data_IF_538721063989
#
_entry.id   IF_538721063989
#
_cell.length_a   1.000
_cell.length_b   1.000
_cell.length_c   1.000
_cell.angle_alpha   90.00
_cell.angle_beta   90.00
_cell.angle_gamma   90.00
#
_symmetry.space_group_name_H-M   'P 1'
#
loop_
_entity.id
_entity.type
_entity.pdbx_description
1 polymer ?
#
# COMPACT_ATOMS: atom_id res chain seq x y z
N UNK A 1 5.01 1.80 24.04
CA UNK A 1 6.02 2.79 23.74
C UNK A 1 5.53 3.72 23.25
N UNK A 2 5.00 3.76 21.89
CA UNK A 2 4.57 4.30 20.75
C UNK A 2 3.92 5.45 21.92
N UNK A 3 2.50 5.00 22.35
CA UNK A 3 1.80 5.67 23.62
C UNK A 3 2.48 6.49 24.14
N UNK A 4 3.76 6.37 24.96
CA UNK A 4 4.64 7.36 25.82
C UNK A 4 5.51 8.21 24.98
N UNK A 5 5.42 8.62 23.77
CA UNK A 5 5.82 9.44 22.96
C UNK A 5 5.42 10.77 22.99
N UNK A 6 6.01 12.25 23.41
CA UNK A 6 5.28 13.03 23.61
C UNK A 6 4.66 13.64 22.34
N UNK A 7 3.79 14.14 22.50
CA UNK A 7 3.44 15.49 21.17
C UNK A 7 4.58 15.98 20.99
N UNK A 8 4.72 15.97 19.89
CA UNK A 8 5.86 17.00 19.01
C UNK A 8 4.77 18.25 18.06
N UNK A 9 4.87 19.85 18.62
CA UNK A 9 4.23 20.61 17.80
C UNK A 9 2.32 20.29 18.22
N UNK A 10 1.73 21.71 17.30
CA UNK A 10 0.40 21.03 17.54
C UNK A 10 0.07 20.08 16.44
N UNK A 11 0.60 20.13 15.25
CA UNK A 11 0.41 19.24 14.26
C UNK A 11 1.15 18.36 13.92
N UNK A 12 2.37 18.39 14.40
CA UNK A 12 3.12 17.45 13.32
C UNK A 12 3.57 15.94 14.18
N UNK A 13 3.83 15.81 15.40
CA UNK A 13 3.47 14.43 15.84
C UNK A 13 2.05 14.48 17.15
N UNK A 14 1.03 13.85 16.34
CA UNK A 14 -0.10 13.41 16.98
C UNK A 14 0.17 11.76 18.98
N UNK A 15 -0.87 12.23 19.31
CA UNK A 15 -0.98 10.88 20.18
C UNK A 15 -1.08 9.96 19.41
N UNK A 16 -0.43 8.95 19.80
CA UNK A 16 -0.57 7.71 18.87
C UNK A 16 -1.98 6.28 20.15
N UNK A 17 -2.52 6.04 18.88
CA UNK A 17 -3.67 5.26 19.58
C UNK A 17 -3.00 3.92 20.78
N UNK A 18 -4.30 3.74 21.24
CA UNK A 18 -3.77 2.85 22.33
C UNK A 18 -3.14 1.44 22.30
N UNK A 19 -3.23 0.74 20.91
CA UNK A 19 -2.39 0.30 20.19
C UNK A 19 -2.51 0.34 18.67
N UNK A 20 -0.86 0.74 18.63
CA UNK A 20 -0.21 1.47 17.40
C UNK A 20 -0.08 0.07 16.64
N UNK A 21 0.01 -1.41 16.73
CA UNK A 21 0.24 -2.40 16.20
C UNK A 21 -1.11 -2.99 15.19
N UNK A 22 -2.02 -2.60 16.27
CA UNK A 22 -3.44 -3.17 15.17
C UNK A 22 -3.84 -2.29 14.45
N UNK A 23 -3.15 -0.99 13.73
CA UNK A 23 -3.29 -0.38 12.71
C UNK A 23 -4.55 -0.18 12.36
N UNK A 24 -5.11 0.24 13.54
CA UNK A 24 -7.11 0.62 13.12
C UNK A 24 -7.35 1.62 13.70
N UNK A 25 -8.19 2.35 12.31
CA UNK A 25 -8.31 3.83 12.07
C UNK A 25 -7.38 4.70 12.20
N UNK A 26 -6.31 4.31 11.73
CA UNK A 26 -5.20 5.07 10.93
C UNK A 26 -5.67 5.74 9.50
N UNK A 27 -5.37 7.38 9.91
CA UNK A 27 -5.38 8.10 9.16
C UNK A 27 -4.33 7.99 8.51
N UNK A 28 -3.45 8.66 6.98
CA UNK A 28 -2.54 8.56 6.20
C UNK A 28 -1.58 9.45 7.04
N UNK A 29 -1.84 10.56 7.75
CA UNK A 29 -0.88 10.96 8.59
C UNK A 29 -0.62 10.24 9.68
N UNK A 30 -1.32 9.59 10.42
CA UNK A 30 -0.66 8.27 11.55
C UNK A 30 0.53 7.74 11.07
N UNK A 31 0.61 6.81 10.18
CA UNK A 31 1.37 6.31 8.98
C UNK A 31 2.66 6.95 9.54
N UNK A 32 2.63 8.43 8.77
CA UNK A 32 3.78 9.01 8.75
C UNK A 32 4.72 9.27 10.70
N UNK A 33 3.33 9.70 11.14
CA UNK A 33 3.74 10.03 12.82
C UNK A 33 4.84 8.69 13.08
N UNK A 34 4.10 7.59 12.86
CA UNK A 34 4.95 6.09 13.22
C UNK A 34 5.90 5.58 12.60
N UNK A 35 6.15 6.12 11.40
CA UNK A 35 7.41 6.11 10.46
C UNK A 35 8.13 6.87 11.42
N UNK A 36 8.22 7.97 11.79
CA UNK A 36 9.13 9.27 12.32
C UNK A 36 9.50 8.76 13.40
N UNK A 37 8.61 8.28 14.37
CA UNK A 37 8.53 7.99 15.74
C UNK A 37 9.00 6.29 16.27
N UNK A 38 9.38 5.97 14.68
CA UNK A 38 9.84 3.96 15.09
C UNK A 38 11.14 3.94 15.77
N UNK A 39 12.55 4.85 15.23
CA UNK A 39 13.59 4.26 16.17
C UNK A 39 13.35 4.42 17.23
N UNK A 40 12.81 5.51 18.22
CA UNK A 40 12.65 5.30 20.12
C UNK A 40 11.32 4.27 20.28
N UNK A 41 10.66 3.91 19.22
CA UNK A 41 9.83 2.69 19.56
C UNK A 41 10.21 1.46 20.03
N UNK A 42 11.12 1.18 18.97
CA UNK A 42 12.21 0.09 18.55
C UNK A 42 13.04 -0.34 19.14
N UNK A 43 13.73 1.02 20.08
CA UNK A 43 15.00 0.42 20.47
C UNK A 43 15.61 -0.21 21.35
N UNK A 44 16.13 -1.03 21.73
CA UNK A 44 16.05 -1.96 23.01
C UNK A 44 15.09 -3.01 23.16
N UNK A 45 14.19 -3.38 21.79
CA UNK A 45 12.95 -4.50 21.78
C UNK A 45 13.40 -5.56 21.76
N UNK A 46 14.44 -5.54 21.16
CA UNK A 46 15.19 -7.34 20.18
C UNK A 46 16.43 -7.55 21.13
N UNK A 47 16.66 -8.91 21.53
CA UNK A 47 18.31 -8.98 21.49
C UNK A 47 19.20 -8.16 20.99
N UNK A 48 20.29 -7.95 21.23
CA UNK A 48 21.62 -6.39 21.09
C UNK A 48 21.77 -7.25 19.04
N UNK A 49 21.77 -8.40 18.93
CA UNK A 49 22.25 -8.97 17.69
C UNK A 49 21.04 -8.58 16.13
N UNK A 50 19.93 -8.42 17.11
CA UNK A 50 19.06 -7.84 15.90
C UNK A 50 18.35 -6.84 16.02
N UNK A 51 18.61 -5.84 17.45
CA UNK A 51 18.42 -4.69 17.14
C UNK A 51 18.87 -3.55 16.57
N UNK A 52 20.31 -3.63 16.47
CA UNK A 52 21.15 -2.81 15.48
C UNK A 52 20.31 -2.92 14.08
N UNK A 53 19.81 -4.15 13.62
CA UNK A 53 20.06 -4.42 12.05
C UNK A 53 18.16 -4.06 12.07
N UNK A 54 17.32 -4.15 13.12
CA UNK A 54 15.81 -3.38 12.82
C UNK A 54 16.00 -2.38 13.10
N UNK A 55 16.65 -1.55 14.15
CA UNK A 55 16.98 0.37 13.86
C UNK A 55 17.88 0.46 12.86
N UNK A 56 18.85 -0.21 11.84
CA UNK A 56 19.40 0.25 10.43
C UNK A 56 18.05 0.35 9.48
N UNK A 57 17.72 -0.73 9.39
CA UNK A 57 16.63 -1.09 8.45
C UNK A 57 15.32 0.04 8.85
N UNK A 58 15.29 0.10 9.88
CA UNK A 58 14.14 1.23 10.51
C UNK A 58 14.44 2.95 9.89
N UNK A 59 15.52 3.00 9.95
CA UNK A 59 16.43 4.40 9.86
C UNK A 59 16.54 4.40 8.08
N UNK A 60 17.14 3.70 7.05
CA UNK A 60 16.76 3.43 6.13
C UNK A 60 15.43 3.80 5.23
N UNK A 61 14.59 3.04 5.83
CA UNK A 61 13.24 3.82 5.26
C UNK A 61 13.00 4.56 5.53
N UNK A 62 12.85 5.31 6.95
CA UNK A 62 12.89 6.63 6.74
C UNK A 62 13.28 7.72 6.16
N UNK A 63 14.72 7.32 5.92
CA UNK A 63 15.00 8.35 5.29
C UNK A 63 15.16 8.15 3.56
N UNK A 64 15.04 6.64 2.95
CA UNK A 64 14.14 6.54 1.83
C UNK A 64 12.80 7.52 1.67
N UNK A 65 12.04 7.33 2.45
CA UNK A 65 10.60 8.06 2.37
C UNK A 65 10.75 9.63 2.65
N UNK A 66 12.05 10.26 3.22
CA UNK A 66 12.24 11.30 3.15
C UNK A 66 12.52 12.28 1.78
N UNK A 67 13.54 11.45 1.18
CA UNK A 67 14.04 11.56 0.02
C UNK A 67 12.65 11.62 -1.43
N UNK A 68 11.62 10.19 -0.88
CA UNK A 68 10.77 10.20 -1.84
C UNK A 68 9.62 11.19 -1.69
N UNK A 69 9.31 11.36 -0.71
CA UNK A 69 8.29 12.92 -0.43
C UNK A 69 8.87 14.39 -0.81
N UNK A 70 10.24 14.26 -1.03
CA UNK A 70 10.46 15.96 -1.11
C UNK A 70 9.74 16.29 -1.89
N UNK A 71 9.55 17.81 -1.97
CA UNK A 71 8.51 18.62 -3.03
C UNK A 71 9.69 19.42 -3.92
N UNK A 72 10.99 19.28 -3.49
CA UNK A 72 11.63 19.90 -5.04
C UNK A 72 12.84 18.60 -4.82
N UNK A 73 13.23 18.05 -6.12
CA UNK A 73 14.11 17.21 -6.24
C UNK A 73 15.25 17.76 -6.98
N UNK A 74 16.86 17.82 -6.70
CA UNK A 74 17.62 17.77 -7.42
C UNK A 74 18.10 16.67 -7.87
N UNK A 75 19.65 16.88 -8.54
CA UNK A 75 20.61 15.64 -9.13
C UNK A 75 20.78 14.92 -8.08
N UNK A 76 21.37 15.43 -6.85
CA UNK A 76 21.65 14.71 -6.06
C UNK A 76 20.83 14.07 -5.17
N UNK A 77 19.76 14.39 -5.11
CA UNK A 77 18.95 13.92 -4.34
C UNK A 77 17.99 13.09 -4.84
N UNK A 78 17.88 12.62 -6.26
CA UNK A 78 17.72 11.62 -7.01
C UNK A 78 18.19 10.77 -7.25
N UNK A 79 19.64 10.83 -7.36
CA UNK A 79 20.63 10.19 -7.02
C UNK A 79 20.97 9.34 -6.10
N UNK A 80 20.88 9.97 -4.70
CA UNK A 80 20.99 9.43 -3.02
C UNK A 80 19.87 8.36 -3.34
N UNK A 81 17.98 8.58 -3.92
CA UNK A 81 17.11 8.05 -3.57
C UNK A 81 17.44 6.75 -4.19
N UNK A 82 18.11 6.82 -5.79
CA UNK A 82 18.27 5.75 -6.67
C UNK A 82 19.39 4.59 -6.00
N UNK A 83 20.18 5.13 -5.41
CA UNK A 83 21.12 4.19 -4.44
C UNK A 83 20.30 3.70 -3.52
N UNK A 84 19.20 4.64 -2.61
CA UNK A 84 18.96 4.13 -1.37
C UNK A 84 18.24 2.63 -1.45
N UNK A 85 17.40 2.45 -2.64
CA UNK A 85 16.48 1.80 -3.08
C UNK A 85 17.28 0.41 -2.88
N UNK A 86 18.24 -0.15 -3.74
CA UNK A 86 18.56 -1.52 -3.59
C UNK A 86 19.17 -1.67 -2.14
N UNK A 87 19.65 -0.84 -1.87
CA UNK A 87 20.10 -1.01 -0.03
C UNK A 87 19.10 -1.27 0.94
N UNK A 88 18.00 -0.60 1.00
CA UNK A 88 16.27 -1.02 1.26
C UNK A 88 16.17 -2.36 1.04
N UNK A 89 16.33 -2.77 -0.24
CA UNK A 89 15.94 -4.03 -0.57
C UNK A 89 16.85 -5.32 -0.18
N UNK A 90 18.34 -5.15 0.02
CA UNK A 90 19.23 -5.88 0.61
C UNK A 90 18.77 -6.12 2.08
N UNK A 91 19.06 -5.00 2.61
CA UNK A 91 18.53 -4.96 4.38
C UNK A 91 17.32 -6.06 4.88
N UNK A 92 16.02 -5.53 4.04
CA UNK A 92 14.88 -6.12 4.17
C UNK A 92 15.20 -7.84 3.79
N UNK A 93 16.14 -7.85 2.95
CA UNK A 93 16.60 -9.51 2.38
C UNK A 93 16.94 -9.97 3.76
N UNK A 94 18.15 -9.19 4.26
CA UNK A 94 18.90 -9.78 5.65
C UNK A 94 17.78 -10.05 6.24
N UNK A 95 17.23 -9.21 6.96
CA UNK A 95 15.63 -8.85 7.91
C UNK A 95 15.15 -10.06 7.88
N UNK A 96 14.61 -10.36 6.61
CA UNK A 96 13.58 -11.97 6.42
C UNK A 96 14.69 -13.32 6.57
N UNK A 97 15.90 -13.52 6.29
CA UNK A 97 16.56 -14.37 6.12
C UNK A 97 17.15 -14.53 7.76
N UNK A 98 17.70 -13.15 8.61
CA UNK A 98 18.06 -13.82 9.84
C UNK A 98 17.22 -13.29 10.94
N UNK A 99 16.43 -12.56 10.76
CA UNK A 99 15.68 -11.93 11.94
C UNK A 99 14.49 -12.53 11.97
N UNK A 100 13.82 -12.55 10.54
CA UNK A 100 12.55 -13.36 10.83
C UNK A 100 12.36 -14.67 10.99
N UNK A 101 13.56 -15.75 10.48
CA UNK A 101 13.85 -17.17 10.81
C UNK A 101 13.57 -17.88 12.00
N UNK A 102 14.12 -16.65 13.03
CA UNK A 102 14.60 -16.86 14.40
C UNK A 102 13.18 -16.18 15.22
N UNK A 103 12.61 -15.44 14.93
CA UNK A 103 11.08 -15.07 15.60
C UNK A 103 9.93 -16.07 14.59
N UNK A 104 10.61 -16.94 13.96
CA UNK A 104 9.08 -17.63 12.94
C UNK A 104 8.17 -18.00 13.62
N UNK A 105 9.01 -18.91 14.94
CA UNK A 105 7.36 -19.39 15.89
C UNK A 105 6.95 -18.50 16.92
N UNK A 106 7.58 -17.27 17.04
CA UNK A 106 6.38 -16.14 18.02
C UNK A 106 5.18 -15.16 17.03
N UNK A 107 5.98 -15.76 15.66
CA UNK A 107 5.21 -14.75 14.76
C UNK A 107 3.68 -15.13 14.32
N UNK A 108 2.14 -14.78 14.58
CA UNK A 108 1.57 -15.26 14.63
C UNK A 108 0.41 -14.37 13.77
N UNK A 109 -0.49 -14.77 13.10
CA UNK A 109 -2.04 -13.87 12.48
C UNK A 109 -2.41 -13.09 14.01
N UNK A 110 -2.47 -12.29 13.85
CA UNK A 110 -3.28 -11.07 14.52
C UNK A 110 -4.77 -11.99 14.98
N UNK A 111 -5.22 -11.92 16.04
CA UNK A 111 -6.98 -12.00 16.14
C UNK A 111 -7.63 -11.73 14.93
N UNK A 112 -7.63 -10.42 14.46
CA UNK A 112 -8.28 -10.33 13.39
C UNK A 112 -8.42 -10.51 12.08
N UNK A 113 -6.76 -11.26 11.85
CA UNK A 113 -6.64 -11.66 10.72
C UNK A 113 -7.38 -13.34 10.93
N UNK A 114 -7.40 -13.70 12.18
CA UNK A 114 -7.76 -14.93 11.99
C UNK A 114 -9.26 -15.01 11.82
N UNK A 115 -9.96 -14.05 12.74
CA UNK A 115 -11.18 -13.57 12.22
C UNK A 115 -11.78 -13.54 10.73
N UNK A 116 -11.22 -12.78 10.25
CA UNK A 116 -11.55 -12.50 9.03
C UNK A 116 -10.83 -13.34 7.84
N UNK A 117 -10.04 -14.50 8.26
CA UNK A 117 -9.87 -15.67 7.36
C UNK A 117 -11.16 -16.53 7.92
N UNK A 118 -11.49 -16.67 8.57
CA UNK A 118 -12.62 -17.26 8.96
C UNK A 118 -14.06 -17.26 8.36
N UNK A 119 -14.40 -15.66 8.17
CA UNK A 119 -15.48 -15.14 7.54
C UNK A 119 -15.35 -15.72 5.89
N UNK A 120 -13.59 -15.43 5.38
CA UNK A 120 -13.79 -15.50 4.08
C UNK A 120 -13.77 -17.57 3.87
N UNK A 121 -13.50 -18.28 4.75
CA UNK A 121 -13.66 -19.89 4.59
C UNK A 121 -15.21 -19.91 4.80
N UNK A 122 -15.97 -19.70 5.69
CA UNK A 122 -17.10 -20.01 5.89
C UNK A 122 -17.79 -19.23 4.28
N UNK A 123 -17.74 -18.06 3.64
CA UNK A 123 -18.29 -17.80 2.93
C UNK A 123 -17.98 -18.32 1.66
N UNK A 124 -16.72 -19.15 1.44
CA UNK A 124 -16.20 -19.89 0.20
C UNK A 124 -17.11 -21.03 0.43
N UNK A 125 -17.26 -21.73 1.44
CA UNK A 125 -17.88 -22.96 1.69
C UNK A 125 -19.52 -22.77 1.50
N UNK A 126 -19.82 -21.52 2.40
CA UNK A 126 -21.53 -21.64 1.53
C UNK A 126 -21.38 -21.35 0.24
N UNK A 127 -20.39 -20.41 -0.61
CA UNK A 127 -20.64 -20.44 -2.11
C UNK A 127 -20.71 -21.87 -3.04
N UNK A 128 -19.18 -22.37 -2.35
CA UNK A 128 -19.49 -24.17 -2.80
C UNK A 128 -20.61 -24.95 -2.48
N UNK A 129 -21.61 -24.46 -1.70
CA UNK A 129 -22.62 -25.20 -1.25
C UNK A 129 -23.82 -25.05 -1.77
N UNK A 130 -23.75 -23.67 -2.19
CA UNK A 130 -24.89 -22.98 -3.03
C UNK A 130 -24.47 -23.16 -4.76
N UNK A 131 -23.74 -24.03 -4.97
CA UNK A 131 -22.88 -24.23 -6.82
C UNK A 131 -23.49 -25.26 -6.82
N UNK A 132 -23.61 -26.30 -5.87
CA UNK A 132 -24.56 -27.59 -5.91
C UNK A 132 -25.70 -28.25 -5.93
N UNK A 133 -26.47 -27.86 -6.91
CA UNK A 133 -28.04 -28.00 -7.66
C UNK A 133 -28.10 -29.42 -7.63
N UNK A 134 -27.89 -30.24 -6.70
CA UNK A 134 -28.39 -31.32 -6.74
C UNK A 134 -29.63 -31.58 -5.31
N UNK A 135 -31.28 -31.28 -6.02
CA UNK A 135 -31.70 -32.07 -4.88
C UNK A 135 -32.14 -33.33 -4.75
N UNK A 136 -31.75 -33.70 -3.78
CA UNK A 136 -32.17 -34.84 -3.04
C UNK A 136 -32.42 -35.04 -1.21
N UNK A 137 -33.27 -35.49 -0.74
CA UNK A 137 -34.23 -34.68 0.28
C UNK A 137 -33.68 -34.77 1.47
N UNK A 138 -34.35 -34.26 2.30
CA UNK A 138 -34.55 -33.88 3.81
C UNK A 138 -34.25 -35.30 4.69
N UNK A 139 -33.02 -35.18 5.23
CA UNK A 139 -32.47 -36.31 6.53
C UNK A 139 -32.42 -35.29 7.62
N UNK A 140 -32.89 -36.06 8.48
CA UNK A 140 -33.43 -35.82 10.10
C UNK A 140 -31.97 -34.94 10.97
N UNK A 141 -32.57 -33.91 11.92
CA UNK A 141 -31.88 -33.10 12.52
C UNK A 141 -31.01 -33.84 13.89
N UNK A 142 -29.25 -34.05 12.98
CA UNK A 142 -28.54 -33.92 13.81
C UNK A 142 -28.28 -33.35 15.17
N UNK A 143 -27.47 -33.73 15.73
CA UNK A 143 -26.99 -33.62 17.34
C UNK A 143 -26.56 -32.10 17.05
N UNK A 144 -26.34 -31.35 18.06
CA UNK A 144 -25.72 -30.12 18.00
C UNK A 144 -24.02 -30.39 18.01
N UNK A 145 -23.67 -29.64 16.65
CA UNK A 145 -22.21 -30.03 16.18
C UNK A 145 -21.48 -28.84 17.17
N UNK A 146 -20.35 -29.18 17.80
CA UNK A 146 -19.74 -28.83 19.04
C UNK A 146 -19.48 -27.16 18.31
N UNK A 147 -19.28 -26.20 18.89
CA UNK A 147 -19.23 -24.68 18.34
C UNK A 147 -17.72 -24.85 17.88
N UNK A 148 -17.40 -23.66 16.84
CA UNK A 148 -16.36 -23.76 15.84
C UNK A 148 -14.98 -23.61 16.79
N UNK A 149 -14.22 -24.82 16.68
CA UNK A 149 -12.85 -24.91 17.03
C UNK A 149 -12.35 -23.77 16.88
N UNK A 150 -11.57 -23.51 18.16
CA UNK A 150 -10.71 -22.23 18.11
C UNK A 150 -9.97 -22.14 17.14
N UNK A 151 -9.94 -21.73 16.08
CA UNK A 151 -9.07 -21.68 14.95
C UNK A 151 -7.67 -21.70 15.42
N UNK A 152 -6.84 -22.74 14.50
CA UNK A 152 -5.71 -22.61 15.26
C UNK A 152 -5.09 -21.27 14.22
N UNK A 153 -4.41 -20.21 15.43
CA UNK A 153 -3.45 -19.39 15.54
C UNK A 153 -2.11 -19.62 14.15
N UNK A 154 -2.30 -19.44 12.61
CA UNK A 154 -1.30 -19.80 11.42
C UNK A 154 -0.12 -18.44 11.54
N UNK A 155 1.31 -19.37 11.63
CA UNK A 155 2.05 -18.90 11.60
C UNK A 155 2.48 -17.85 10.45
N UNK A 156 3.03 -16.26 10.63
CA UNK A 156 2.60 -15.33 9.64
C UNK A 156 4.16 -15.19 9.37
N UNK A 157 4.59 -15.31 7.79
CA UNK A 157 5.68 -14.99 7.08
C UNK A 157 5.76 -13.77 6.47
N UNK A 158 6.88 -13.08 6.61
CA UNK A 158 6.92 -11.98 5.61
C UNK A 158 7.28 -12.22 3.96
N UNK A 159 5.95 -11.99 3.30
CA UNK A 159 6.08 -11.87 2.08
C UNK A 159 6.91 -10.54 1.44
N UNK A 160 7.81 -10.94 0.84
CA UNK A 160 8.49 -9.85 -0.20
C UNK A 160 7.68 -9.61 -2.06
N UNK A 161 7.24 -10.52 -2.36
CA UNK A 161 6.99 -10.42 -3.66
C UNK A 161 5.91 -9.95 -3.52
N UNK A 162 5.48 -8.59 -2.91
CA UNK A 162 4.13 -7.98 -2.88
C UNK A 162 4.71 -6.67 -4.02
N UNK A 163 4.02 -6.11 -4.85
CA UNK A 163 3.79 -4.85 -5.65
C UNK A 163 4.58 -3.70 -5.39
N UNK A 164 4.10 -3.28 -3.50
CA UNK A 164 4.72 -2.93 -2.96
C UNK A 164 5.93 -2.72 -2.53
N UNK A 165 6.80 -3.81 -2.55
CA UNK A 165 8.60 -4.06 -2.59
C UNK A 165 8.83 -3.05 -4.05
N UNK A 166 8.32 -4.01 -5.40
CA UNK A 166 9.03 -3.94 -6.71
C UNK A 166 8.54 -2.59 -6.85
N UNK A 167 7.45 -1.35 -6.44
CA UNK A 167 6.93 -0.26 -7.11
C UNK A 167 8.16 0.45 -6.57
N UNK A 168 9.06 0.07 -5.47
CA UNK A 168 9.92 1.56 -4.81
C UNK A 168 11.01 1.57 -5.75
N UNK A 169 10.74 0.73 -6.54
CA UNK A 169 12.20 1.37 -7.75
C UNK A 169 11.54 2.17 -9.01
N UNK A 170 10.49 2.43 -9.02
CA UNK A 170 9.75 3.36 -10.44
C UNK A 170 9.58 4.36 -9.63
N UNK A 171 9.75 5.40 -8.06
CA UNK A 171 9.91 6.49 -7.83
C UNK A 171 10.84 7.15 -8.42
N UNK A 172 12.42 6.87 -8.92
CA UNK A 172 12.59 7.78 -9.13
C UNK A 172 12.45 7.94 -10.65
N UNK A 173 11.89 7.21 -11.56
CA UNK A 173 11.16 7.52 -12.83
C UNK A 173 10.39 8.17 -12.80
N UNK A 174 9.24 8.00 -12.41
CA UNK A 174 7.89 8.39 -12.02
C UNK A 174 8.19 10.14 -10.97
N UNK A 175 9.20 10.68 -10.83
CA UNK A 175 9.73 11.85 -9.76
C UNK A 175 10.45 12.67 -11.38
N UNK A 176 11.08 12.21 -12.44
CA UNK A 176 11.45 12.34 -13.57
C UNK A 176 10.24 13.10 -14.13
N UNK A 177 9.86 11.85 -14.64
CA UNK A 177 8.63 11.83 -15.48
C UNK A 177 7.33 13.03 -15.43
N UNK A 178 7.24 12.79 -13.92
CA UNK A 178 5.76 13.30 -13.27
C UNK A 178 6.02 14.93 -12.47
N UNK A 179 7.35 14.92 -12.21
CA UNK A 179 7.32 15.87 -11.04
C UNK A 179 7.44 14.95 -9.81
N UNK A 180 7.16 16.23 -8.59
CA UNK A 180 7.64 15.40 -7.32
C UNK A 180 6.46 14.15 -7.29
N UNK A 181 6.30 13.36 -6.00
CA UNK A 181 5.49 12.97 -5.38
C UNK A 181 4.29 12.99 -5.19
N UNK A 182 4.26 14.67 -4.33
CA UNK A 182 3.12 15.43 -3.83
C UNK A 182 1.97 15.86 -5.40
N UNK A 183 2.28 16.02 -6.80
CA UNK A 183 1.87 16.21 -7.68
C UNK A 183 1.21 15.16 -7.98
N UNK A 184 1.24 14.05 -7.89
CA UNK A 184 0.20 12.93 -8.41
C UNK A 184 0.18 11.60 -7.89
N UNK A 185 0.30 12.03 -6.39
CA UNK A 185 -0.34 10.63 -4.92
C UNK A 185 -1.15 11.39 -4.69
N UNK A 186 -2.49 10.55 -5.09
CA UNK A 186 -3.85 10.53 -4.12
C UNK A 186 -3.99 10.69 -3.02
N UNK A 187 -2.76 10.63 -1.89
CA UNK A 187 -2.26 10.69 -0.57
C UNK A 187 -2.58 12.00 -0.05
N UNK A 188 -2.77 13.29 -1.00
CA UNK A 188 -3.14 14.44 -0.26
C UNK A 188 -4.31 14.43 0.16
N UNK A 189 -4.70 14.27 1.45
CA UNK A 189 -5.60 14.26 2.10
C UNK A 189 -4.99 15.59 2.86
N UNK A 190 -5.97 16.35 1.99
CA UNK A 190 -6.09 17.64 2.09
C UNK A 190 -5.04 18.60 3.54
N UNK A 191 -4.50 19.21 3.14
CA UNK A 191 -3.48 20.48 3.75
C UNK A 191 -4.12 21.76 4.08
N UNK A 192 -5.20 21.91 3.04
CA UNK A 192 -5.85 22.87 2.92
C UNK A 192 -7.23 22.42 3.96
N UNK A 193 -7.39 22.85 5.05
CA UNK A 193 -8.85 23.72 5.34
C UNK A 193 -8.88 25.29 5.14
N UNK A 194 -9.29 24.89 3.70
CA UNK A 194 -9.78 26.90 3.27
C UNK A 194 -11.05 25.95 3.97
N UNK A 195 -11.15 26.80 4.71
CA UNK A 195 -12.67 27.25 5.62
C UNK A 195 -13.35 28.21 4.40
N UNK A 196 -14.06 27.38 3.77
CA UNK A 196 -15.11 28.60 2.67
C UNK A 196 -15.47 29.26 3.76
N UNK A 197 -15.87 29.75 4.75
CA UNK A 197 -17.13 30.55 5.78
C UNK A 197 -18.11 30.60 4.50
N UNK A 198 -18.86 29.68 4.30
CA UNK A 198 -20.20 29.47 3.65
C UNK A 198 -20.87 30.61 5.10
N UNK A 199 -21.25 31.65 4.80
CA UNK A 199 -22.04 32.77 5.45
C UNK A 199 -23.58 32.21 5.02
N UNK A 200 -24.20 31.87 6.06
CA UNK A 200 -25.36 31.29 6.04
C UNK A 200 -26.33 31.76 5.10
N UNK A 201 -26.99 30.86 4.67
CA UNK A 201 -28.62 31.39 4.30
C UNK A 201 -29.41 29.53 4.92
N UNK A 202 -29.88 29.90 6.02
CA UNK A 202 -31.37 29.38 6.12
C UNK A 202 -32.18 28.71 4.98
N UNK A 203 -32.07 27.13 4.34
CA UNK A 203 -33.40 27.24 3.38
C UNK A 203 -34.14 25.61 3.97
N UNK A 204 -34.81 25.26 4.94
CA UNK A 204 -35.99 24.82 5.54
C UNK A 204 -36.14 23.77 4.04
N UNK A 205 -35.83 22.66 3.26
CA UNK A 205 -36.68 21.50 3.00
C UNK A 205 -36.92 20.35 2.84
N UNK A 206 -37.73 20.09 3.61
CA UNK A 206 -38.91 18.87 3.17
C UNK A 206 -37.73 17.59 1.90
N UNK A 207 -37.71 16.45 2.05
CA UNK A 207 -37.69 14.96 1.30
C UNK A 207 -38.62 14.57 -0.04
N UNK A 208 -37.92 14.21 -0.75
CA UNK A 208 -38.51 13.33 -1.64
C UNK A 208 -37.40 13.07 -2.61
N UNK A 209 -36.55 11.64 -2.75
CA UNK A 209 -35.97 10.36 -3.40
C UNK A 209 -37.27 10.34 -4.67
N UNK A 210 -36.94 9.52 -5.69
CA UNK A 210 -36.06 9.23 -6.46
C UNK A 210 -35.60 9.53 -7.83
N UNK A 211 -34.21 9.85 -8.32
CA UNK A 211 -34.21 10.00 -9.77
C UNK A 211 -32.66 9.47 -10.16
N UNK A 212 -32.47 8.10 -10.99
CA UNK A 212 -31.72 7.54 -11.75
C UNK A 212 -30.43 8.25 -11.97
N UNK A 213 -29.69 7.27 -11.88
CA UNK A 213 -28.00 7.44 -12.38
C UNK A 213 -28.09 7.58 -13.27
N UNK A 214 -27.43 8.13 -14.00
CA UNK A 214 -26.86 8.22 -15.55
C UNK A 214 -25.36 7.68 -15.28
N UNK A 215 -25.31 6.31 -15.66
CA UNK A 215 -24.28 5.95 -15.99
C UNK A 215 -22.93 6.16 -17.51
N UNK A 216 -22.09 7.10 -17.46
CA UNK A 216 -21.42 7.41 -18.34
C UNK A 216 -19.94 6.14 -18.80
N UNK A 217 -20.54 5.46 -19.23
CA UNK A 217 -19.67 4.45 -20.12
C UNK A 217 -18.74 5.43 -20.70
N UNK A 218 -17.34 5.60 -20.61
CA UNK A 218 -16.43 6.04 -22.23
C UNK A 218 -16.31 4.58 -22.82
N UNK A 219 -16.96 4.42 -23.99
CA UNK A 219 -17.04 3.55 -25.26
C UNK A 219 -15.43 3.89 -25.61
N UNK A 220 -14.72 2.94 -25.71
CA UNK A 220 -13.55 3.03 -26.75
C UNK A 220 -13.48 2.93 -27.96
N UNK A 221 -13.94 3.85 -28.97
CA UNK A 221 -14.33 3.16 -30.18
C UNK A 221 -12.99 3.75 -31.01
N UNK A 222 -12.30 3.04 -31.89
CA UNK A 222 -11.09 3.34 -32.33
C UNK A 222 -11.46 3.13 -34.06
N UNK A 223 -11.32 4.35 -34.44
CA UNK A 223 -11.10 4.67 -36.23
C UNK A 223 -10.41 5.30 -36.83
N UNK A 224 -9.81 4.47 -37.57
CA UNK A 224 -8.45 4.79 -39.06
C UNK A 224 -8.01 6.31 -38.99
N UNK A 225 -7.07 6.70 -38.63
CA UNK A 225 -6.51 7.93 -39.24
C UNK A 225 -5.70 7.51 -40.43
N UNK A 226 -5.92 7.42 -41.67
CA UNK A 226 -5.05 7.48 -43.04
C UNK A 226 -3.74 9.09 -42.67
N UNK A 227 -2.54 9.00 -42.68
CA UNK A 227 -1.21 9.69 -42.71
C UNK A 227 -1.00 9.69 -43.75
N UNK A 228 -1.29 10.73 -44.58
CA UNK A 228 -0.09 10.77 -46.19
C UNK A 228 1.29 11.87 -45.40
N UNK A 229 1.97 11.84 -45.88
CA UNK A 229 3.17 13.13 -45.98
C UNK A 229 4.18 13.31 -44.97
N UNK A 230 5.29 13.11 -45.19
CA UNK A 230 6.78 14.06 -45.11
C UNK A 230 7.55 13.84 -43.79
N UNK A 231 8.58 13.25 -43.70
CA UNK A 231 9.67 13.33 -43.35
C UNK A 231 10.58 14.84 -43.52
N UNK A 232 10.69 15.34 -42.73
CA UNK A 232 12.42 15.81 -42.94
C UNK A 232 13.03 16.36 -41.79
N UNK A 233 14.31 15.11 -41.51
CA UNK A 233 15.42 15.98 -41.01
C UNK A 233 16.43 15.35 -41.64
N UNK A 234 18.41 15.49 -41.93
CA UNK A 234 19.09 15.63 -43.18
C UNK A 234 20.03 15.01 -41.36
N UNK A 235 20.59 13.69 -41.69
CA UNK A 235 22.21 13.69 -41.64
C UNK A 235 22.38 12.20 -42.12
N UNK A 236 23.77 12.33 -42.73
CA UNK A 236 24.44 11.69 -44.01
C UNK A 236 24.47 10.01 -43.65
N UNK A 237 24.31 9.05 -44.54
CA UNK A 237 25.17 8.18 -45.24
C UNK A 237 26.40 6.78 -44.12
N UNK A 238 25.77 5.38 -44.51
CA UNK A 238 26.47 4.48 -43.86
C UNK A 238 25.61 3.34 -44.16
N UNK A 239 25.36 2.88 -45.30
CA UNK A 239 26.13 1.31 -46.27
C UNK A 239 24.33 0.46 -45.73
N UNK A 240 23.40 0.27 -46.87
CA UNK A 240 22.75 -0.93 -46.41
C UNK A 240 22.78 -2.31 -46.98
N UNK A 241 22.41 -3.47 -46.31
CA UNK A 241 22.25 -4.57 -46.40
C UNK A 241 20.64 -5.27 -46.23
N UNK A 242 19.64 -5.50 -47.00
CA UNK A 242 18.53 -5.62 -47.09
C UNK A 242 18.66 -7.66 -46.43
N UNK A 243 17.39 -8.08 -46.44
CA UNK A 243 16.78 -9.60 -46.63
C UNK A 243 16.21 -10.01 -45.58
N UNK A 244 15.17 -10.73 -45.16
CA UNK A 244 13.92 -10.66 -46.22
C UNK A 244 12.81 -11.48 -44.97
N UNK A 245 11.95 -11.25 -45.75
CA UNK A 245 10.28 -11.54 -45.58
C UNK A 245 9.94 -12.91 -45.08
N UNK A 246 9.06 -13.19 -44.30
CA UNK A 246 8.29 -14.33 -44.05
C UNK A 246 7.08 -14.42 -43.12
N UNK A 247 5.91 -14.32 -43.77
CA UNK A 247 4.32 -14.01 -43.72
C UNK A 247 3.50 -13.90 -42.42
#
# INVERSE_FOLDING_TARGET
RYRQMPRFGVDTIWRFATNASEMKKLAARDFEDLLQCAIPAFDGLFPPEHNERVLKLLFRMAEWHAFAKLRMHTDPTLEHLRRLTPEIGRLVREFKSTTCTEFADKTFELPREVAARGRREQRAADARAAGTGASAPAALPAAPTEAPTKALKKVKTLNLNIYKWHAMGDYVPAILLFGPTDGFSTQLVRYNKMTVVSRGLLFTGRKSSPSVEASVSIDQQAGPCSANCASLYPHESGTTVCLGCGR
#
